data_IF_746966566987
#
_entry.id   IF_746966566987
#
_cell.length_a   1.000
_cell.length_b   1.000
_cell.length_c   1.000
_cell.angle_alpha   90.00
_cell.angle_beta   90.00
_cell.angle_gamma   90.00
#
_symmetry.space_group_name_H-M   'P 1'
#
loop_
_entity.id
_entity.type
_entity.pdbx_description
1 polymer ?
#
# COMPACT_ATOMS: atom_id res chain seq x y z
N UNK A 1 34.95 47.91 -32.54
CA UNK A 1 36.36 48.40 -31.70
C UNK A 1 36.83 46.78 -31.94
N UNK A 2 37.88 46.52 -32.66
CA UNK A 2 39.25 45.60 -33.10
C UNK A 2 38.94 44.97 -33.80
N UNK A 3 39.27 44.65 -35.30
CA UNK A 3 40.11 44.08 -35.63
C UNK A 3 40.98 42.69 -35.70
N UNK A 4 40.34 41.76 -36.64
CA UNK A 4 41.85 41.70 -37.47
C UNK A 4 42.98 40.57 -36.83
N UNK A 5 43.24 39.42 -37.79
CA UNK A 5 44.17 38.79 -37.75
C UNK A 5 43.89 36.99 -38.42
N UNK A 6 43.77 36.24 -39.52
CA UNK A 6 44.56 36.81 -40.89
C UNK A 6 45.91 35.53 -40.84
N UNK A 7 45.57 34.39 -41.18
CA UNK A 7 46.77 33.52 -41.60
C UNK A 7 46.25 32.16 -42.67
N UNK A 8 46.26 32.77 -43.47
CA UNK A 8 45.95 31.31 -45.24
C UNK A 8 47.56 30.33 -45.23
N UNK A 9 47.30 29.18 -44.57
CA UNK A 9 48.64 27.93 -45.28
C UNK A 9 47.79 26.95 -45.69
N UNK A 10 47.29 26.86 -46.85
CA UNK A 10 47.38 25.73 -47.59
C UNK A 10 48.51 25.34 -47.81
N UNK A 11 48.54 23.58 -47.32
CA UNK A 11 49.52 22.89 -47.87
C UNK A 11 48.78 21.44 -48.17
N UNK A 12 49.44 21.49 -49.66
CA UNK A 12 49.11 20.49 -50.67
C UNK A 12 49.58 19.31 -50.23
N UNK A 13 49.09 18.23 -49.95
CA UNK A 13 50.14 16.78 -49.61
C UNK A 13 49.53 15.70 -50.29
N UNK A 14 50.28 14.84 -51.18
CA UNK A 14 50.26 13.77 -52.19
C UNK A 14 49.23 12.90 -51.77
N UNK A 15 48.32 12.31 -52.86
CA UNK A 15 47.58 11.09 -52.59
C UNK A 15 48.78 10.35 -53.08
N UNK A 16 49.00 9.60 -52.05
CA UNK A 16 49.70 8.12 -52.16
C UNK A 16 48.66 6.95 -51.89
N UNK A 17 48.26 6.27 -52.87
CA UNK A 17 47.41 5.07 -52.33
C UNK A 17 48.48 4.16 -52.06
N UNK A 18 48.05 3.39 -50.46
CA UNK A 18 48.51 1.76 -49.83
C UNK A 18 47.75 1.01 -49.08
N UNK A 19 47.11 -0.17 -49.68
CA UNK A 19 47.34 -1.09 -49.20
C UNK A 19 45.78 -0.73 -48.27
N UNK A 20 44.85 -1.86 -48.62
CA UNK A 20 43.63 -2.15 -48.21
C UNK A 20 44.32 -3.53 -46.75
N UNK A 21 44.08 -3.12 -45.59
CA UNK A 21 44.22 -4.02 -44.28
C UNK A 21 42.72 -4.22 -43.76
N UNK A 22 41.78 -4.93 -44.30
CA UNK A 22 40.45 -5.29 -43.71
C UNK A 22 40.85 -5.29 -41.71
N UNK A 23 40.89 -3.91 -40.69
CA UNK A 23 40.63 -4.23 -40.05
C UNK A 23 39.63 -4.48 -39.69
N UNK A 24 39.32 -5.67 -39.67
CA UNK A 24 38.22 -6.77 -38.94
C UNK A 24 37.70 -6.33 -37.62
N UNK A 25 37.60 -5.35 -37.36
CA UNK A 25 37.08 -4.85 -35.91
C UNK A 25 36.36 -6.24 -35.27
N UNK A 26 36.70 -7.20 -34.50
CA UNK A 26 36.09 -8.48 -33.84
C UNK A 26 35.51 -7.66 -32.78
N UNK A 27 33.79 -7.27 -33.15
CA UNK A 27 33.15 -6.76 -32.08
C UNK A 27 32.40 -8.28 -31.32
N UNK A 28 33.50 -8.39 -30.16
CA UNK A 28 33.07 -9.14 -29.11
C UNK A 28 31.52 -9.08 -28.39
N UNK A 29 30.80 -9.64 -28.63
CA UNK A 29 29.26 -9.69 -28.37
C UNK A 29 29.46 -9.59 -26.77
N UNK A 30 29.99 -8.45 -26.24
CA UNK A 30 29.87 -9.04 -24.29
C UNK A 30 28.49 -9.07 -24.01
N UNK A 31 28.37 -9.98 -24.18
CA UNK A 31 27.02 -10.98 -23.41
C UNK A 31 27.37 -10.60 -22.05
N UNK A 32 26.50 -9.21 -20.93
CA UNK A 32 26.79 -8.99 -20.03
C UNK A 32 26.42 -10.05 -19.47
N UNK A 33 27.45 -10.36 -18.37
CA UNK A 33 27.57 -11.24 -17.52
C UNK A 33 26.59 -11.41 -16.98
N UNK A 34 25.27 -12.46 -16.52
CA UNK A 34 24.33 -12.08 -15.99
C UNK A 34 24.65 -12.51 -14.02
N UNK A 35 24.05 -11.18 -13.84
CA UNK A 35 23.93 -11.30 -12.09
C UNK A 35 23.34 -12.26 -11.96
N UNK A 36 24.09 -12.44 -10.61
CA UNK A 36 23.67 -13.78 -10.12
C UNK A 36 22.59 -13.89 -9.19
N UNK A 37 21.48 -14.52 -8.84
CA UNK A 37 20.41 -14.54 -8.76
C UNK A 37 20.50 -14.05 -7.29
N UNK A 38 19.48 -12.99 -6.76
CA UNK A 38 19.58 -12.81 -5.29
C UNK A 38 17.86 -13.41 -4.86
N UNK A 39 18.26 -14.70 -4.56
CA UNK A 39 16.69 -15.71 -4.13
C UNK A 39 16.50 -15.26 -2.51
N UNK A 40 15.18 -14.55 -2.59
CA UNK A 40 14.31 -14.40 -1.56
C UNK A 40 13.46 -15.57 -1.22
N UNK A 41 13.31 -15.67 0.63
CA UNK A 41 12.34 -17.18 0.91
C UNK A 41 10.95 -16.28 1.37
N UNK A 42 9.48 -16.42 0.65
CA UNK A 42 8.33 -16.22 1.39
C UNK A 42 7.99 -16.86 1.67
N UNK A 43 7.52 -17.04 3.21
CA UNK A 43 6.59 -18.15 3.48
C UNK A 43 5.53 -17.83 4.23
N UNK A 44 4.04 -18.09 3.02
CA UNK A 44 2.83 -17.66 3.01
C UNK A 44 2.00 -18.34 3.22
N UNK A 45 1.05 -18.15 4.70
CA UNK A 45 -0.31 -18.73 4.94
C UNK A 45 -1.17 -19.27 3.74
N UNK A 46 -1.59 -20.69 4.10
CA UNK A 46 -2.47 -21.38 2.81
C UNK A 46 -3.62 -22.07 3.30
N UNK A 47 -4.97 -21.77 2.92
CA UNK A 47 -5.90 -22.58 2.93
C UNK A 47 -6.55 -22.75 2.43
N UNK A 48 -7.13 -23.61 1.73
CA UNK A 48 -8.39 -24.03 0.71
C UNK A 48 -9.69 -24.70 1.06
N UNK A 49 -10.79 -23.84 1.18
CA UNK A 49 -12.39 -24.60 1.30
C UNK A 49 -12.79 -25.45 0.71
N UNK A 50 -12.20 -25.34 -0.36
CA UNK A 50 -13.01 -26.58 -1.09
C UNK A 50 -12.19 -28.09 -0.94
N UNK A 51 -11.06 -28.10 -0.41
CA UNK A 51 -10.92 -29.61 0.31
C UNK A 51 -10.63 -29.78 1.54
N UNK A 52 -11.32 -30.95 1.72
CA UNK A 52 -12.77 -31.28 3.28
C UNK A 52 -11.78 -31.88 3.68
N UNK A 53 -11.47 -31.09 4.98
CA UNK A 53 -10.66 -31.27 5.94
C UNK A 53 -9.10 -30.67 6.01
N UNK A 54 -8.70 -29.59 4.93
CA UNK A 54 -7.68 -29.34 4.95
C UNK A 54 -6.92 -28.31 6.21
N UNK A 55 -6.26 -27.98 6.64
CA UNK A 55 -6.04 -27.51 8.06
C UNK A 55 -4.82 -26.11 7.06
N UNK A 56 -4.87 -25.10 7.79
CA UNK A 56 -3.64 -23.85 7.54
C UNK A 56 -2.30 -24.57 7.86
N UNK A 57 -1.44 -24.06 6.62
CA UNK A 57 -0.44 -24.21 6.55
C UNK A 57 0.54 -23.40 6.07
N UNK A 58 1.78 -23.65 6.52
CA UNK A 58 2.97 -22.00 6.05
C UNK A 58 3.27 -23.03 4.62
N UNK A 59 3.31 -22.24 3.17
CA UNK A 59 4.04 -22.79 2.03
C UNK A 59 5.49 -21.81 1.70
N UNK A 60 6.62 -22.07 1.72
CA UNK A 60 7.96 -21.55 1.24
C UNK A 60 7.60 -21.37 -0.21
N UNK A 61 8.22 -20.17 -0.65
CA UNK A 61 8.03 -19.79 -1.84
C UNK A 61 9.43 -18.99 -2.63
N UNK A 62 10.44 -19.15 -3.10
CA UNK A 62 11.29 -18.36 -3.77
C UNK A 62 11.39 -17.93 -4.85
N UNK A 63 11.82 -16.44 -4.74
CA UNK A 63 11.85 -15.28 -5.73
C UNK A 63 12.98 -14.62 -5.96
N UNK A 64 13.58 -14.99 -7.22
CA UNK A 64 14.56 -14.30 -7.77
C UNK A 64 13.90 -12.47 -7.40
N UNK A 65 14.72 -11.85 -6.26
CA UNK A 65 14.90 -10.12 -6.56
C UNK A 65 15.40 -9.10 -8.16
N UNK A 66 15.96 -9.95 -8.37
CA UNK A 66 16.85 -9.39 -9.84
C UNK A 66 15.09 -9.43 -10.75
N UNK A 67 14.76 -10.36 -10.80
CA UNK A 67 13.41 -10.28 -12.01
C UNK A 67 12.11 -9.89 -10.90
N UNK A 68 11.67 -9.41 -10.21
CA UNK A 68 10.96 -9.17 -9.36
C UNK A 68 10.78 -7.86 -9.04
N UNK A 69 9.49 -6.90 -8.98
CA UNK A 69 9.39 -4.84 -8.54
C UNK A 69 9.81 -5.50 -7.45
N UNK A 70 9.33 -4.27 -6.49
CA UNK A 70 10.40 -3.90 -5.49
C UNK A 70 9.57 -4.11 -4.26
N UNK A 71 8.29 -4.36 -4.07
CA UNK A 71 7.44 -4.54 -3.49
C UNK A 71 6.38 -5.60 -3.11
N UNK A 72 6.43 -6.29 -2.06
CA UNK A 72 5.36 -7.16 -1.49
C UNK A 72 4.40 -7.94 -2.66
N UNK A 73 3.60 -7.22 -3.01
CA UNK A 73 2.65 -7.13 -4.13
C UNK A 73 2.80 -8.06 -5.54
N UNK A 74 4.86 -7.45 -5.63
CA UNK A 74 4.89 -8.05 -7.17
C UNK A 74 5.76 -9.13 -6.87
N UNK A 75 5.87 -9.88 -5.46
CA UNK A 75 6.17 -11.11 -5.51
C UNK A 75 4.95 -12.10 -5.50
N UNK A 76 4.12 -11.35 -4.90
CA UNK A 76 2.64 -12.13 -4.82
C UNK A 76 2.49 -12.73 -5.83
N UNK A 77 2.49 -11.45 -7.04
CA UNK A 77 2.17 -11.49 -8.35
C UNK A 77 2.52 -12.04 -8.84
N UNK A 78 4.26 -12.49 -8.79
CA UNK A 78 5.12 -12.95 -9.63
C UNK A 78 4.65 -14.68 -8.91
N UNK A 79 5.21 -15.04 -7.91
CA UNK A 79 4.55 -16.06 -7.62
C UNK A 79 3.32 -17.14 -8.05
N UNK A 80 2.59 -16.29 -8.10
CA UNK A 80 1.12 -16.52 -8.58
C UNK A 80 1.01 -16.77 -10.30
N UNK A 81 1.62 -16.10 -10.71
CA UNK A 81 1.86 -15.84 -12.03
C UNK A 81 2.87 -17.10 -13.05
N UNK A 82 3.79 -17.61 -12.30
CA UNK A 82 4.89 -17.96 -12.44
C UNK A 82 5.40 -19.51 -11.79
N UNK A 83 5.02 -19.52 -10.60
CA UNK A 83 5.18 -20.56 -9.92
C UNK A 83 3.84 -21.30 -9.12
N UNK A 84 2.93 -20.89 -8.94
CA UNK A 84 1.71 -21.37 -8.36
C UNK A 84 0.24 -20.03 -8.37
N UNK A 85 -0.55 -20.76 -9.33
CA UNK A 85 -1.30 -20.08 -9.79
C UNK A 85 -2.55 -20.07 -8.89
N UNK A 86 -2.61 -21.22 -7.49
CA UNK A 86 -3.52 -21.30 -6.57
C UNK A 86 -3.61 -20.15 -5.71
N UNK A 87 -2.54 -19.65 -5.70
CA UNK A 87 -2.49 -18.37 -4.88
C UNK A 87 -3.60 -17.23 -4.54
N UNK A 88 -3.77 -17.09 -3.80
CA UNK A 88 -5.54 -16.33 -3.62
C UNK A 88 -5.06 -15.07 -2.29
N UNK A 89 -5.30 -13.88 -3.42
CA UNK A 89 -5.53 -12.84 -2.09
C UNK A 89 -5.64 -11.60 -3.23
N UNK A 90 -6.55 -10.53 -2.55
CA UNK A 90 -7.06 -9.73 -3.21
C UNK A 90 -6.00 -8.80 -4.08
N UNK A 91 -6.36 -7.77 -4.43
CA UNK A 91 -5.70 -6.87 -5.04
C UNK A 91 -6.17 -5.73 -6.12
N UNK A 92 -5.63 -4.37 -6.20
CA UNK A 92 -6.68 -3.61 -6.92
C UNK A 92 -5.63 -2.19 -7.78
N UNK A 93 -5.68 -1.30 -7.19
CA UNK A 93 -4.99 0.04 -7.48
C UNK A 93 -3.52 -0.05 -7.57
N UNK A 94 -2.12 -0.85 -6.64
CA UNK A 94 -1.26 -0.93 -6.88
C UNK A 94 -0.50 -0.11 -6.20
N UNK A 95 -0.84 0.62 -5.55
CA UNK A 95 -0.11 2.34 -5.32
C UNK A 95 -0.74 2.69 -4.17
N UNK A 96 -1.51 2.09 -3.56
CA UNK A 96 -2.05 1.96 -2.05
C UNK A 96 -3.22 2.51 -1.88
N UNK A 97 -4.13 3.32 -2.58
CA UNK A 97 -5.10 4.04 -2.59
C UNK A 97 -6.44 3.10 -2.20
N UNK A 98 -6.94 2.13 -2.91
CA UNK A 98 -8.13 1.00 -2.99
C UNK A 98 -8.22 0.12 -1.12
N UNK A 99 -6.56 -0.25 -0.29
CA UNK A 99 -7.07 -0.34 0.75
C UNK A 99 -7.04 -2.19 0.33
N UNK A 100 -7.39 -2.53 -0.54
CA UNK A 100 -7.47 -4.04 -1.28
C UNK A 100 -6.36 -4.91 -0.48
N UNK A 101 -5.36 -4.90 -0.72
CA UNK A 101 -4.30 -5.77 0.02
C UNK A 101 -3.91 -5.74 1.05
N UNK A 102 -4.96 -5.18 2.01
CA UNK A 102 -4.07 -5.27 3.80
C UNK A 102 -3.71 -6.88 3.78
N UNK A 103 -2.98 -7.25 4.90
CA UNK A 103 -2.28 -7.94 5.09
C UNK A 103 -1.28 -7.88 6.22
N UNK A 104 -1.28 -8.90 6.96
CA UNK A 104 0.04 -9.05 8.20
C UNK A 104 1.33 -9.38 7.17
N UNK A 105 2.64 -8.86 6.89
CA UNK A 105 3.47 -9.09 6.80
C UNK A 105 4.85 -9.07 7.53
N UNK A 106 5.22 -9.83 7.83
CA UNK A 106 6.57 -9.90 8.94
C UNK A 106 5.96 -9.89 10.15
N UNK A 107 4.55 -9.74 10.46
CA UNK A 107 4.01 -9.93 11.65
C UNK A 107 3.62 -8.13 12.55
N UNK A 108 3.54 -7.31 10.44
CA UNK A 108 3.00 -5.86 10.99
C UNK A 108 1.70 -5.65 10.11
N UNK A 109 0.58 -4.80 10.27
CA UNK A 109 -0.26 -4.92 8.85
C UNK A 109 -0.14 -4.02 8.40
N UNK A 110 0.21 -4.17 7.10
CA UNK A 110 0.05 -3.05 6.17
C UNK A 110 -0.68 -3.07 4.70
N UNK A 111 -0.09 -2.71 3.34
CA UNK A 111 -0.70 -2.96 1.96
C UNK A 111 0.77 -3.63 1.34
N UNK A 112 0.40 -4.63 1.07
CA UNK A 112 1.61 -5.54 0.06
C UNK A 112 2.05 -4.53 -1.07
N UNK A 113 1.05 -4.07 -1.41
CA UNK A 113 1.68 -2.91 -2.78
C UNK A 113 2.58 -1.86 -2.50
N UNK A 114 2.40 -1.40 -1.07
CA UNK A 114 3.77 -0.15 -0.75
C UNK A 114 4.94 -0.32 0.27
N UNK A 115 4.59 -1.89 0.70
CA UNK A 115 5.45 -2.48 1.44
C UNK A 115 6.39 -2.94 1.16
N UNK A 116 8.03 -2.48 0.70
CA UNK A 116 9.01 -3.32 0.20
C UNK A 116 9.50 -4.70 0.74
N UNK A 117 9.83 -5.24 -0.48
CA UNK A 117 10.48 -6.73 0.00
C UNK A 117 11.48 -6.24 1.04
N UNK A 118 11.96 -7.15 2.24
CA UNK A 118 13.34 -6.93 2.73
C UNK A 118 14.23 -7.69 2.07
N UNK A 119 15.14 -6.73 1.52
CA UNK A 119 16.27 -7.81 0.80
C UNK A 119 17.14 -8.40 1.64
N UNK A 120 17.10 -8.46 2.54
CA UNK A 120 17.96 -9.67 3.48
C UNK A 120 17.63 -10.93 2.91
N UNK A 121 18.74 -11.86 2.32
CA UNK A 121 17.88 -13.08 1.39
C UNK A 121 18.26 -14.14 2.83
N UNK A 122 18.19 -13.97 3.70
CA UNK A 122 18.84 -14.74 4.79
C UNK A 122 17.39 -14.78 6.21
N UNK A 123 16.38 -13.79 5.60
CA UNK A 123 15.69 -13.92 6.06
C UNK A 123 14.39 -14.05 5.72
N UNK A 124 13.07 -15.40 6.43
CA UNK A 124 12.01 -15.28 5.34
C UNK A 124 11.22 -14.32 5.62
N UNK A 125 10.50 -13.56 4.80
CA UNK A 125 9.58 -12.74 4.86
C UNK A 125 8.06 -13.69 5.33
N UNK A 126 7.46 -13.80 6.60
CA UNK A 126 6.37 -14.52 6.77
C UNK A 126 5.26 -13.41 6.22
N UNK A 127 3.71 -14.24 5.81
CA UNK A 127 2.98 -12.91 5.20
C UNK A 127 1.83 -14.15 5.67
N UNK A 128 0.71 -13.28 6.19
CA UNK A 128 -0.68 -14.00 6.67
C UNK A 128 -1.50 -12.78 6.55
N UNK A 129 -2.75 -13.71 6.15
CA UNK A 129 -3.92 -12.78 6.11
C UNK A 129 -4.16 -11.28 7.60
N UNK A 130 -4.93 -10.94 7.12
CA UNK A 130 -5.66 -9.99 8.44
C UNK A 130 -5.68 -11.01 10.04
N UNK A 131 -5.45 -10.09 10.69
CA UNK A 131 -5.38 -10.91 12.32
C UNK A 131 -6.73 -11.05 12.38
N UNK A 132 -6.79 -12.33 13.29
CA UNK A 132 -7.90 -12.75 13.77
C UNK A 132 -9.38 -12.51 12.96
N UNK A 133 -9.52 -12.99 12.15
CA UNK A 133 -10.45 -12.60 10.85
C UNK A 133 -10.72 -14.23 9.89
N UNK A 134 -11.99 -14.49 10.16
CA UNK A 134 -12.75 -15.87 10.08
C UNK A 134 -11.74 -15.51 7.70
N UNK A 135 -11.13 -16.75 7.57
CA UNK A 135 -10.51 -17.07 6.18
C UNK A 135 -11.34 -17.71 5.18
N UNK A 136 -11.30 -17.02 4.04
CA UNK A 136 -12.24 -17.17 2.85
C UNK A 136 -11.25 -18.16 2.28
N UNK A 137 -10.06 -17.77 1.86
CA UNK A 137 -9.40 -18.59 1.11
C UNK A 137 -8.14 -18.49 0.97
N UNK A 138 -7.05 -18.79 1.38
CA UNK A 138 -5.58 -17.93 1.49
C UNK A 138 -5.26 -16.61 2.49
N UNK A 139 -5.13 -15.48 1.84
CA UNK A 139 -4.87 -14.53 2.25
C UNK A 139 -6.12 -13.55 1.89
N UNK A 140 -7.19 -14.15 1.85
CA UNK A 140 -8.26 -13.65 2.15
C UNK A 140 -9.73 -13.36 3.12
N UNK A 141 -9.09 -12.50 4.06
CA UNK A 141 -9.68 -12.22 4.99
C UNK A 141 -11.94 -12.23 4.71
N UNK A 142 -12.51 -12.62 5.39
CA UNK A 142 -14.23 -12.09 4.97
C UNK A 142 -13.93 -11.02 6.02
N UNK A 143 -14.91 -9.65 5.43
CA UNK A 143 -14.24 -8.19 6.02
C UNK A 143 -16.22 -7.80 6.19
N UNK A 144 -17.14 -8.80 5.85
CA UNK A 144 -18.30 -8.38 6.31
C UNK A 144 -18.62 -7.80 7.14
N UNK A 145 -18.67 -8.70 8.71
CA UNK A 145 -18.60 -7.46 9.81
C UNK A 145 -17.88 -6.21 9.88
N UNK A 146 -16.79 -6.09 9.33
CA UNK A 146 -16.37 -4.66 9.43
C UNK A 146 -17.04 -3.73 8.82
N UNK A 147 -17.39 -4.09 7.19
CA UNK A 147 -18.63 -2.74 6.61
C UNK A 147 -19.76 -3.00 7.25
N UNK A 148 -20.69 -3.77 8.05
CA UNK A 148 -21.37 -4.24 8.59
C UNK A 148 -21.33 -2.85 9.53
N UNK A 149 -20.00 -2.98 10.68
CA UNK A 149 -20.25 -2.18 11.80
C UNK A 149 -19.69 -0.50 11.18
N UNK A 150 -19.03 -0.73 9.89
CA UNK A 150 -19.12 1.13 8.99
C UNK A 150 -20.44 1.50 8.96
N UNK A 151 -21.30 0.73 8.55
CA UNK A 151 -23.11 1.13 7.94
C UNK A 151 -23.52 1.51 8.85
N UNK A 152 -23.32 0.93 9.85
CA UNK A 152 -24.37 0.85 11.31
C UNK A 152 -23.98 2.62 11.75
N UNK A 153 -22.77 3.34 11.66
CA UNK A 153 -22.45 4.70 12.10
C UNK A 153 -22.94 5.73 10.88
N UNK A 154 -24.17 5.37 10.07
CA UNK A 154 -24.77 6.03 9.40
C UNK A 154 -23.80 7.20 8.62
N UNK A 155 -22.45 6.99 7.70
CA UNK A 155 -21.17 7.24 7.13
C UNK A 155 -21.66 8.40 5.72
N UNK A 156 -22.80 9.40 6.43
CA UNK A 156 -23.38 10.33 4.78
C UNK A 156 -23.54 11.64 5.38
N UNK A 157 -23.35 12.48 5.20
CA UNK A 157 -23.93 13.87 5.41
C UNK A 157 -24.89 14.01 5.56
N UNK A 158 -25.97 14.18 6.94
CA UNK A 158 -26.98 14.43 8.01
C UNK A 158 -27.32 16.11 8.10
N UNK A 159 -28.24 16.55 7.62
CA UNK A 159 -28.95 18.01 7.62
C UNK A 159 -30.35 18.00 8.16
N UNK A 160 -30.70 18.78 9.03
CA UNK A 160 -31.86 18.77 9.56
C UNK A 160 -33.09 19.27 8.52
N UNK A 161 -33.06 19.79 7.44
CA UNK A 161 -33.78 19.87 6.45
C UNK A 161 -32.86 19.50 5.46
N UNK A 162 -33.70 18.65 4.65
CA UNK A 162 -33.05 17.98 2.71
C UNK A 162 -33.70 18.76 2.08
N UNK A 163 -34.66 19.38 1.90
CA UNK A 163 -35.75 20.33 0.88
C UNK A 163 -34.63 20.90 0.00
N UNK A 164 -33.41 21.39 0.01
CA UNK A 164 -32.51 21.78 -0.79
C UNK A 164 -31.31 21.20 -1.10
N UNK A 165 -31.62 20.19 -0.70
CA UNK A 165 -30.23 19.21 -1.66
C UNK A 165 -30.40 19.68 -2.92
N UNK A 166 -29.19 19.36 -3.51
CA UNK A 166 -28.72 19.50 -4.88
C UNK A 166 -29.09 20.82 -5.78
N UNK A 167 -29.21 21.85 -4.73
CA UNK A 167 -29.98 23.37 -5.42
C UNK A 167 -28.41 24.21 -5.43
N UNK A 168 -28.35 24.19 -4.16
CA UNK A 168 -26.59 25.35 -4.37
C UNK A 168 -25.66 24.17 -3.35
N UNK A 169 -24.25 24.60 -3.20
CA UNK A 169 -22.89 24.30 -2.65
C UNK A 169 -23.50 24.64 -1.34
N UNK A 170 -22.95 24.06 -0.07
CA UNK A 170 -22.75 24.27 1.59
C UNK A 170 -21.60 24.73 1.32
N UNK A 171 -21.76 26.00 2.02
CA UNK A 171 -20.86 27.03 2.76
C UNK A 171 -19.75 26.44 3.70
N UNK A 172 -18.90 26.21 3.74
CA UNK A 172 -17.72 25.57 4.63
C UNK A 172 -16.52 26.81 4.60
N UNK A 173 -16.18 27.26 5.83
CA UNK A 173 -14.77 28.23 5.82
C UNK A 173 -13.48 26.91 5.62
N UNK A 174 -12.43 27.59 5.57
CA UNK A 174 -11.10 26.96 5.15
C UNK A 174 -11.36 26.08 6.73
N UNK A 175 -10.81 26.60 7.66
CA UNK A 175 -10.90 26.19 9.36
C UNK A 175 -11.62 25.08 9.57
N UNK A 176 -13.05 25.29 9.07
CA UNK A 176 -14.03 24.08 9.47
C UNK A 176 -13.46 22.88 8.27
N UNK A 177 -12.67 23.34 7.38
CA UNK A 177 -13.08 22.04 6.03
C UNK A 177 -11.21 21.38 6.84
N UNK A 178 -10.21 21.96 7.25
CA UNK A 178 -8.98 21.46 7.56
C UNK A 178 -9.47 20.55 8.63
N UNK A 179 -10.58 20.66 9.72
CA UNK A 179 -11.03 19.74 10.89
C UNK A 179 -11.13 18.32 10.01
N UNK A 180 -11.07 18.42 8.64
CA UNK A 180 -11.20 16.74 7.91
C UNK A 180 -9.95 16.45 7.32
N UNK A 181 -8.90 17.07 7.71
CA UNK A 181 -7.77 16.35 7.17
C UNK A 181 -6.90 15.82 8.14
N UNK A 182 -6.95 14.15 7.64
CA UNK A 182 -6.47 13.30 8.93
C UNK A 182 -7.24 12.44 9.20
N UNK A 183 -9.18 12.56 8.41
CA UNK A 183 -9.84 11.72 8.70
C UNK A 183 -10.51 11.01 7.52
N UNK A 184 -10.67 11.97 6.88
CA UNK A 184 -11.28 11.53 5.21
C UNK A 184 -10.25 10.91 3.85
N UNK A 185 -8.90 10.55 4.34
CA UNK A 185 -7.95 10.03 3.91
C UNK A 185 -7.64 8.49 4.64
N UNK A 186 -8.55 8.10 5.24
CA UNK A 186 -9.29 6.59 5.36
C UNK A 186 -9.79 5.87 4.29
N UNK A 187 -8.59 4.87 3.87
CA UNK A 187 -9.37 3.77 2.78
C UNK A 187 -9.77 2.40 2.69
N UNK A 188 -10.09 2.57 4.37
CA UNK A 188 -11.01 1.46 4.62
C UNK A 188 -10.43 0.21 4.58
N UNK A 189 -8.53 0.07 4.60
CA UNK A 189 -7.85 -1.15 4.70
C UNK A 189 -8.07 -2.43 5.89
N UNK A 190 -9.33 -1.90 7.12
CA UNK A 190 -8.85 -2.55 7.99
C UNK A 190 -7.30 -2.91 9.26
N UNK A 191 -6.68 -2.68 8.73
CA UNK A 191 -4.95 -2.70 9.18
C UNK A 191 -5.21 -2.82 10.22
N UNK A 192 -5.72 -1.24 11.08
CA UNK A 192 -5.75 -1.05 12.31
C UNK A 192 -7.13 -1.60 13.21
N UNK A 193 -7.78 -2.13 13.03
CA UNK A 193 -8.54 -2.62 13.49
C UNK A 193 -8.30 -4.21 13.84
N UNK A 194 -7.74 -4.78 12.83
CA UNK A 194 -7.33 -6.31 12.68
C UNK A 194 -6.00 -5.92 13.16
N UNK A 195 -4.82 -5.19 13.81
CA UNK A 195 -4.08 -4.63 14.37
C UNK A 195 -4.58 -4.65 16.37
N UNK A 196 -5.77 -4.13 16.37
CA UNK A 196 -5.99 -3.67 18.22
C UNK A 196 -6.48 -4.97 18.78
N UNK A 197 -5.84 -5.71 19.64
CA UNK A 197 -6.15 -6.37 20.63
C UNK A 197 -8.04 -6.59 20.65
N UNK A 198 -8.36 -5.51 21.89
CA UNK A 198 -9.97 -5.20 22.09
C UNK A 198 -10.64 -5.47 20.54
N UNK A 199 -10.39 -5.14 19.70
CA UNK A 199 -11.23 -5.74 18.30
C UNK A 199 -11.21 -7.36 17.85
N UNK A 200 -9.74 -8.02 18.33
CA UNK A 200 -10.01 -9.19 18.07
C UNK A 200 -11.04 -10.07 19.23
N UNK A 201 -10.98 -9.72 20.66
CA UNK A 201 -11.59 -10.05 22.14
C UNK A 201 -13.34 -9.94 21.56
N UNK A 202 -13.63 -8.79 21.14
CA UNK A 202 -14.58 -7.90 21.23
C UNK A 202 -15.37 -7.56 19.85
N UNK A 203 -14.48 -8.04 18.86
CA UNK A 203 -14.74 -7.33 17.18
C UNK A 203 -16.55 -7.65 17.17
N UNK A 204 -17.33 -8.43 17.51
CA UNK A 204 -18.83 -8.55 17.53
C UNK A 204 -19.56 -6.99 17.64
N UNK A 205 -19.14 -6.58 19.07
CA UNK A 205 -19.38 -5.51 19.84
C UNK A 205 -18.61 -3.76 19.68
N UNK A 206 -17.22 -3.98 19.95
CA UNK A 206 -16.68 -2.69 19.62
C UNK A 206 -16.19 -2.61 17.90
N UNK A 207 -16.76 -1.65 17.76
CA UNK A 207 -16.46 -1.05 16.69
C UNK A 207 -15.05 -0.90 16.12
N UNK A 208 -13.80 -0.44 16.73
CA UNK A 208 -13.22 -0.48 15.89
C UNK A 208 -12.05 0.55 15.86
N UNK A 209 -11.31 1.12 15.84
CA UNK A 209 -10.46 2.29 15.38
C UNK A 209 -10.48 3.18 14.19
N UNK A 210 -10.95 2.03 12.77
CA UNK A 210 -11.32 2.73 11.68
C UNK A 210 -12.98 3.46 11.89
N UNK A 211 -13.75 2.67 12.22
CA UNK A 211 -15.12 2.73 12.06
C UNK A 211 -15.31 3.84 13.06
N UNK A 212 -14.45 3.75 14.28
CA UNK A 212 -15.03 5.08 15.35
C UNK A 212 -14.48 6.34 14.86
N UNK A 213 -13.12 6.50 13.86
CA UNK A 213 -12.45 7.21 13.38
C UNK A 213 -13.14 8.24 12.21
N UNK A 214 -14.25 7.54 11.77
CA UNK A 214 -15.23 7.87 10.87
C UNK A 214 -16.64 8.25 11.29
N UNK A 215 -16.91 7.56 12.51
CA UNK A 215 -18.19 8.23 12.97
C UNK A 215 -17.75 8.88 14.00
N UNK A 216 -16.41 9.83 14.44
CA UNK A 216 -16.26 11.07 14.70
C UNK A 216 -16.94 12.10 14.04
N UNK A 217 -18.04 12.41 14.17
CA UNK A 217 -18.70 14.03 13.68
C UNK A 217 -17.48 14.69 14.22
N UNK A 218 -16.33 15.82 13.83
CA UNK A 218 -16.31 16.35 14.66
C UNK A 218 -16.58 17.76 14.93
N UNK A 219 -17.38 18.44 14.25
CA UNK A 219 -18.33 19.10 15.25
C UNK A 219 -19.04 18.70 16.31
N UNK A 220 -19.80 18.02 16.21
CA UNK A 220 -20.18 17.06 17.56
C UNK A 220 -19.08 16.82 18.56
N UNK A 221 -18.01 16.40 18.25
CA UNK A 221 -17.02 15.96 19.40
C UNK A 221 -16.42 16.98 19.68
N UNK A 222 -16.43 17.84 19.24
CA UNK A 222 -15.36 19.16 19.46
C UNK A 222 -16.04 20.05 20.49
N UNK A 223 -17.77 20.07 19.34
CA UNK A 223 -19.05 20.93 20.71
C UNK A 223 -19.03 20.01 22.00
N UNK A 224 -18.87 18.67 22.15
CA UNK A 224 -19.19 18.30 23.36
C UNK A 224 -17.94 18.21 24.09
N UNK A 225 -16.85 18.06 23.83
CA UNK A 225 -15.22 18.09 24.86
C UNK A 225 -15.54 19.74 25.24
N UNK A 226 -15.95 20.93 24.19
CA UNK A 226 -16.23 22.48 24.93
C UNK A 226 -16.49 22.08 26.06
N UNK A 227 -17.93 21.74 25.69
CA UNK A 227 -18.97 21.59 27.20
C UNK A 227 -18.13 21.14 27.97
N UNK A 228 -17.95 20.04 27.80
CA UNK A 228 -16.86 19.30 29.24
C UNK A 228 -16.57 20.09 29.83
N UNK A 229 -15.39 21.27 28.80
CA UNK A 229 -13.89 21.47 29.84
C UNK A 229 -14.66 22.63 29.87
N UNK A 230 -15.57 23.42 29.51
CA UNK A 230 -16.48 24.55 30.33
C UNK A 230 -16.77 23.97 31.40
N UNK A 231 -17.67 22.77 31.92
CA UNK A 231 -18.32 21.89 33.08
C UNK A 231 -16.84 22.12 33.84
N UNK A 232 -15.95 21.50 33.46
CA UNK A 232 -14.59 21.08 34.15
C UNK A 232 -14.14 22.03 34.71
N UNK A 233 -13.75 23.66 34.07
CA UNK A 233 -14.01 24.90 34.44
C UNK A 233 -14.63 25.52 35.79
N UNK A 234 -15.78 25.48 35.02
CA UNK A 234 -16.85 25.68 36.12
C UNK A 234 -16.95 25.35 37.79
N UNK A 235 -16.48 23.76 37.62
CA UNK A 235 -16.60 22.50 38.88
C UNK A 235 -15.31 22.81 39.69
N UNK A 236 -14.03 23.49 39.13
CA UNK A 236 -12.49 23.61 39.46
C UNK A 236 -13.04 25.26 39.76
N UNK A 237 -13.46 26.28 39.42
CA UNK A 237 -13.81 27.43 40.51
C UNK A 237 -14.61 27.44 41.41
N UNK A 238 -15.69 26.52 42.07
CA UNK A 238 -16.94 26.16 42.68
C UNK A 238 -15.53 25.51 43.74
N UNK A 239 -14.31 24.75 43.66
CA UNK A 239 -14.03 24.01 44.94
C UNK A 239 -12.43 25.09 45.25
#
# INVERSE_FOLDING_TARGET
MAAVVGLSLRRRLPATALGGACLQACRGNQTAAATAPRIKKFAIYRWDPDKAGDKPRMQTYEVDLNKCGPMVLDALIKIKNEVDSTLTFRRSCREGICGSCAMNINGGNTLACTRRIDTNLNKVSKIYPLPHMYVIKDLVPDLSNFYAQYKSIEPYLKKKDESQQGKQQYLQSIEDREKLDGLYECILCACCSTSCPSYWWNGDKYLGPAVLMQGLNPGKAIAEIKKMMATYKEKRASA
#
